data_IF_649031861207
#
_entry.id   IF_649031861207
#
_cell.length_a   1.000
_cell.length_b   1.000
_cell.length_c   1.000
_cell.angle_alpha   90.00
_cell.angle_beta   90.00
_cell.angle_gamma   90.00
#
_symmetry.space_group_name_H-M   'P 1'
#
loop_
_entity.id
_entity.type
_entity.pdbx_description
1 polymer ?
#
# COMPACT_ATOMS: atom_id res chain seq x y z
N UNK A 1 -1.25 10.69 -10.48
CA UNK A 1 -0.58 9.94 -9.01
C UNK A 1 0.71 9.03 -9.67
N UNK A 2 1.65 9.35 -9.65
CA UNK A 2 3.51 7.65 -9.89
C UNK A 2 2.78 6.52 -9.67
N UNK A 3 3.09 5.24 -10.10
CA UNK A 3 3.46 4.08 -9.51
C UNK A 3 4.33 3.21 -9.50
N UNK A 4 4.80 2.56 -8.01
CA UNK A 4 6.06 2.39 -7.61
C UNK A 4 5.83 1.51 -7.38
N UNK A 5 6.44 0.01 -7.49
CA UNK A 5 6.25 -1.47 -7.19
C UNK A 5 7.87 -1.89 -6.91
N UNK A 6 7.55 -2.91 -5.36
CA UNK A 6 8.22 -2.76 -4.38
C UNK A 6 8.48 -3.99 -3.87
N UNK A 7 9.50 -4.96 -3.51
CA UNK A 7 9.25 -6.08 -2.92
C UNK A 7 10.32 -6.43 -2.07
N UNK A 8 10.06 -6.71 -0.71
CA UNK A 8 10.56 -6.76 0.37
C UNK A 8 10.77 -5.21 0.95
N UNK A 9 10.94 -5.55 2.65
CA UNK A 9 10.77 -4.55 3.46
C UNK A 9 12.42 -3.38 3.60
N UNK A 10 13.58 -3.94 2.93
CA UNK A 10 14.44 -2.89 2.97
C UNK A 10 14.02 -2.17 1.39
N UNK A 11 13.70 -2.52 -0.08
CA UNK A 11 13.49 -2.07 -0.59
C UNK A 11 11.87 -1.09 -0.59
N UNK A 12 11.12 -0.96 0.10
CA UNK A 12 10.04 0.13 0.71
C UNK A 12 10.70 1.22 1.69
N UNK A 13 11.53 0.63 2.50
CA UNK A 13 12.25 1.67 3.49
C UNK A 13 12.70 2.44 2.81
N UNK A 14 13.59 2.29 1.91
CA UNK A 14 14.20 3.01 0.58
C UNK A 14 13.62 4.26 -0.17
N UNK A 15 12.52 3.06 -0.58
CA UNK A 15 11.68 3.97 -1.27
C UNK A 15 11.25 5.55 -0.96
N UNK A 16 10.08 4.93 0.38
CA UNK A 16 9.83 5.78 1.24
C UNK A 16 10.98 6.88 2.17
N UNK A 17 12.18 6.90 1.99
CA UNK A 17 13.09 7.88 2.26
C UNK A 17 13.60 8.51 0.80
N UNK A 18 13.09 8.15 0.17
CA UNK A 18 13.80 8.94 -1.03
C UNK A 18 12.44 9.72 -1.75
N UNK A 19 11.25 9.52 -1.31
CA UNK A 19 9.75 10.01 -1.92
C UNK A 19 9.94 10.70 -0.84
N UNK A 20 9.20 12.18 -1.24
CA UNK A 20 8.79 13.69 -1.02
C UNK A 20 6.94 13.00 -1.05
N UNK A 21 6.87 14.26 0.39
CA UNK A 21 5.26 14.85 -0.20
C UNK A 21 4.32 13.02 0.48
N UNK A 22 2.68 13.60 -0.63
CA UNK A 22 1.87 12.28 -0.24
C UNK A 22 2.31 11.36 -1.15
N UNK A 23 2.41 10.23 0.10
CA UNK A 23 3.03 9.02 -0.55
C UNK A 23 1.96 7.87 0.16
N UNK A 24 1.07 6.85 -0.39
CA UNK A 24 0.35 6.19 -0.10
C UNK A 24 1.06 4.37 -0.74
N UNK A 25 1.05 3.46 0.47
CA UNK A 25 1.73 2.49 0.49
C UNK A 25 0.66 1.43 1.25
N UNK A 26 0.82 0.62 -0.02
CA UNK A 26 0.06 -0.56 -0.26
C UNK A 26 0.72 -1.82 -0.16
N UNK A 27 0.83 -2.57 1.23
CA UNK A 27 1.28 -3.74 1.63
C UNK A 27 0.11 -4.55 1.10
N UNK A 28 0.69 -5.91 0.14
CA UNK A 28 0.04 -7.06 -0.23
C UNK A 28 1.28 -8.31 -0.40
N UNK A 29 0.17 -9.18 0.02
CA UNK A 29 1.23 -10.83 -0.28
C UNK A 29 1.69 -10.71 -1.44
N UNK A 30 3.00 -11.64 -2.36
CA UNK A 30 3.08 -11.97 -3.04
C UNK A 30 2.30 -12.04 -4.15
N UNK A 31 3.26 -11.86 -5.36
CA UNK A 31 2.18 -11.61 -6.69
C UNK A 31 1.75 -13.09 -6.90
N UNK A 32 0.90 -13.57 -5.99
CA UNK A 32 0.22 -15.11 -6.92
C UNK A 32 -0.83 -15.00 -7.88
N UNK A 33 -1.18 -13.94 -8.04
CA UNK A 33 -2.57 -13.48 -9.07
C UNK A 33 -2.38 -11.88 -9.51
N UNK A 34 -1.06 -11.67 -9.43
CA UNK A 34 -0.78 -10.03 -10.11
C UNK A 34 -1.77 -8.82 -9.84
N UNK A 35 -2.81 -9.27 -9.47
CA UNK A 35 -3.56 -7.77 -9.05
C UNK A 35 -3.18 -7.42 -7.73
N UNK A 36 -3.20 -6.03 -7.91
CA UNK A 36 -3.59 -5.01 -6.91
C UNK A 36 -5.10 -5.21 -6.54
N UNK A 37 -5.29 -4.67 -5.73
CA UNK A 37 -6.45 -4.38 -4.93
C UNK A 37 -7.61 -3.95 -5.98
N UNK A 38 -8.30 -4.54 -6.98
CA UNK A 38 -9.14 -3.69 -8.26
C UNK A 38 -9.62 -2.34 -8.00
N UNK A 39 -10.53 -2.06 -7.04
CA UNK A 39 -10.62 -0.94 -6.49
C UNK A 39 -9.73 0.24 -6.69
N UNK A 40 -8.37 -0.21 -5.69
CA UNK A 40 -7.51 0.62 -5.91
C UNK A 40 -6.79 0.90 -7.10
N UNK A 41 -6.78 0.17 -8.08
CA UNK A 41 -6.04 0.14 -9.60
C UNK A 41 -6.93 0.82 -10.10
N UNK A 42 -8.60 0.59 -10.11
CA UNK A 42 -9.56 1.51 -10.84
C UNK A 42 -9.52 2.80 -10.02
N UNK A 43 -9.08 3.18 -9.08
CA UNK A 43 -8.58 4.40 -8.53
C UNK A 43 -7.54 4.78 -8.90
N UNK A 44 -6.51 4.32 -9.11
CA UNK A 44 -5.10 4.83 -9.69
C UNK A 44 -5.23 5.25 -11.09
N UNK A 45 -6.24 4.63 -12.09
CA UNK A 45 -6.02 4.43 -13.37
C UNK A 45 -7.36 4.99 -13.75
N UNK A 46 -8.22 5.91 -13.20
CA UNK A 46 -8.85 6.79 -13.30
C UNK A 46 -8.71 8.32 -13.06
N UNK A 47 -9.07 9.21 -13.64
CA UNK A 47 -9.16 10.34 -14.13
C UNK A 47 -8.30 11.11 -12.78
N UNK A 48 -9.20 10.69 -11.56
CA UNK A 48 -8.91 11.25 -9.99
C UNK A 48 -7.47 10.95 -9.78
N UNK A 49 -7.45 9.94 -9.74
CA UNK A 49 -5.97 9.46 -9.46
C UNK A 49 -4.55 9.89 -10.24
N UNK A 50 -4.85 10.03 -12.02
CA UNK A 50 -4.03 10.77 -12.47
C UNK A 50 -3.94 12.05 -12.32
N UNK A 51 -4.77 12.92 -11.77
CA UNK A 51 -5.16 14.22 -11.36
C UNK A 51 -4.21 14.91 -10.43
N UNK A 52 -4.19 13.64 -9.20
CA UNK A 52 -3.70 13.83 -7.64
C UNK A 52 -2.19 13.69 -8.12
N UNK A 53 -1.60 14.61 -7.36
CA UNK A 53 0.27 14.83 -7.39
C UNK A 53 0.40 14.02 -6.45
N UNK A 54 0.52 12.53 -6.42
CA UNK A 54 0.88 12.02 -4.88
C UNK A 54 1.73 11.00 -5.81
N UNK A 55 2.64 9.78 -5.01
CA UNK A 55 2.82 8.71 -5.23
C UNK A 55 2.09 7.43 -4.72
N UNK A 56 2.06 6.36 -5.07
CA UNK A 56 1.64 5.38 -5.20
C UNK A 56 2.76 3.96 -4.74
N UNK A 57 2.85 3.43 -4.32
CA UNK A 57 3.97 2.54 -3.54
C UNK A 57 3.06 0.83 -3.33
N UNK A 58 3.20 0.11 -4.06
CA UNK A 58 2.97 -1.67 -3.75
C UNK A 58 4.16 -2.11 -2.90
N UNK A 59 4.15 -2.03 -2.25
CA UNK A 59 5.08 -3.38 -0.86
C UNK A 59 4.55 -4.48 -1.36
N UNK A 60 5.02 -5.53 -2.15
CA UNK A 60 5.19 -7.18 -1.89
C UNK A 60 5.68 -7.30 -0.54
N UNK A 61 4.81 -7.83 0.43
CA UNK A 61 5.72 -8.70 1.69
C UNK A 61 6.02 -9.94 1.51
N UNK A 62 6.32 -10.28 0.30
CA UNK A 62 6.52 -11.75 0.12
C UNK A 62 5.08 -13.28 0.13
N UNK A 63 6.08 -14.10 -0.05
CA UNK A 63 5.46 -14.99 -0.01
C UNK A 63 4.16 -15.54 1.63
N UNK A 64 3.40 -16.09 1.58
CA UNK A 64 2.74 -16.12 2.80
C UNK A 64 3.31 -17.05 3.85
N UNK A 65 4.20 -17.31 3.62
CA UNK A 65 5.22 -18.40 4.50
C UNK A 65 6.15 -17.34 5.12
N UNK A 66 6.40 -16.49 4.50
CA UNK A 66 7.48 -15.21 4.82
C UNK A 66 6.28 -14.34 5.81
N UNK A 67 5.19 -13.97 5.50
CA UNK A 67 4.25 -13.12 5.82
C UNK A 67 3.69 -13.51 7.08
N UNK A 68 3.40 -15.16 7.18
CA UNK A 68 3.22 -15.59 8.42
C UNK A 68 4.17 -15.87 9.73
N UNK A 69 5.73 -15.33 9.55
CA UNK A 69 6.54 -15.29 10.12
C UNK A 69 6.33 -14.09 11.30
N UNK A 70 6.56 -14.46 12.36
CA UNK A 70 5.94 -13.74 13.34
C UNK A 70 7.56 -12.61 13.53
N UNK A 71 8.63 -13.00 13.25
CA UNK A 71 9.77 -12.25 13.29
C UNK A 71 9.73 -11.95 11.87
N UNK A 72 9.12 -11.28 11.08
CA UNK A 72 8.81 -10.43 9.73
C UNK A 72 8.69 -9.59 10.05
N UNK A 73 9.99 -8.93 9.14
CA UNK A 73 9.96 -7.04 9.42
C UNK A 73 8.76 -6.12 9.64
N UNK A 74 8.20 -6.58 8.53
CA UNK A 74 6.68 -5.56 8.48
C UNK A 74 5.93 -5.99 9.72
N UNK A 75 5.25 -6.66 10.39
CA UNK A 75 4.82 -7.30 11.38
C UNK A 75 5.60 -6.74 12.86
N UNK A 76 7.00 -6.66 13.03
CA UNK A 76 7.67 -6.21 14.18
C UNK A 76 7.92 -4.74 14.29
N UNK A 77 8.10 -4.18 12.66
CA UNK A 77 8.49 -2.46 12.72
C UNK A 77 7.41 -1.62 13.06
N UNK A 78 7.67 -0.74 14.17
CA UNK A 78 6.75 0.43 14.84
C UNK A 78 6.24 1.07 13.75
N UNK A 79 6.99 1.59 12.51
CA UNK A 79 6.00 2.30 11.56
C UNK A 79 4.82 1.65 11.04
N UNK A 80 5.41 0.40 10.39
CA UNK A 80 4.43 -0.01 9.47
C UNK A 80 3.03 -0.79 10.38
N UNK A 81 3.77 -1.77 11.47
CA UNK A 81 3.45 -2.48 12.38
C UNK A 81 1.96 -3.64 11.87
N UNK A 82 2.41 -4.20 10.13
CA UNK A 82 1.24 -4.46 10.25
C UNK A 82 0.21 -5.69 10.69
N UNK A 83 -0.84 -5.91 10.70
CA UNK A 83 -1.48 -6.75 11.33
C UNK A 83 -2.29 -7.95 10.20
N UNK A 84 -2.35 -7.26 9.27
CA UNK A 84 -3.11 -7.94 8.16
C UNK A 84 -2.46 -7.42 6.61
N UNK A 85 -3.11 -8.18 5.83
CA UNK A 85 -2.94 -7.50 4.32
C UNK A 85 -3.77 -8.28 3.49
N UNK A 86 -4.50 -7.49 2.49
CA UNK A 86 -4.06 -5.94 2.29
C UNK A 86 -4.03 -4.81 3.14
N UNK A 87 -3.16 -4.21 2.88
CA UNK A 87 -3.10 -2.48 3.86
C UNK A 87 -2.33 -2.03 3.25
N UNK A 88 -3.45 -0.84 3.04
CA UNK A 88 -2.73 0.63 2.93
C UNK A 88 -2.19 1.67 3.96
N UNK A 89 -1.21 2.28 3.88
CA UNK A 89 -0.98 2.81 4.82
C UNK A 89 -0.48 4.26 4.10
N UNK A 90 -0.70 5.39 4.87
CA UNK A 90 -0.27 7.33 4.37
C UNK A 90 -0.30 7.55 5.61
N UNK A 91 -1.23 8.89 6.11
CA UNK A 91 -1.49 9.26 6.97
C UNK A 91 -2.37 8.29 8.14
N UNK A 92 -3.55 8.05 7.61
CA UNK A 92 -4.16 7.29 8.25
C UNK A 92 -3.75 5.30 7.46
N UNK A 93 -4.51 4.67 7.65
CA UNK A 93 -4.36 2.84 7.39
C UNK A 93 -5.66 2.28 7.60
N UNK A 94 -5.67 1.57 6.29
CA UNK A 94 -7.01 1.26 5.76
C UNK A 94 -6.61 -0.67 5.83
N UNK A 95 -7.06 -1.20 6.42
CA UNK A 95 -6.64 -2.65 6.81
C UNK A 95 -7.67 -3.90 6.05
N UNK A 96 -7.40 -4.62 5.37
CA UNK A 96 -8.13 -5.17 4.14
C UNK A 96 -9.51 -5.11 4.38
N UNK A 97 -10.91 -5.59 4.81
CA UNK A 97 -12.02 -5.18 4.03
C UNK A 97 -12.10 -3.55 4.00
N UNK A 98 -11.24 -2.73 4.73
CA UNK A 98 -11.48 -1.50 4.37
C UNK A 98 -10.43 -0.77 2.70
N UNK A 99 -9.21 -1.47 2.98
CA UNK A 99 -8.47 -1.72 1.65
C UNK A 99 -9.49 -1.99 0.52
N UNK A 100 -10.26 -3.02 0.20
CA UNK A 100 -11.40 -3.31 -0.47
C UNK A 100 -12.59 -2.68 -0.64
N UNK A 101 -13.04 -1.68 0.07
CA UNK A 101 -13.39 -0.65 0.01
C UNK A 101 -13.60 0.62 -1.35
N UNK A 102 -14.50 0.79 -2.10
CA UNK A 102 -14.36 1.48 -2.92
C UNK A 102 -14.41 3.41 -2.63
N UNK A 103 -15.58 3.09 -1.58
CA UNK A 103 -15.79 4.70 -0.82
C UNK A 103 -14.54 4.97 -0.07
N UNK A 104 -14.16 4.25 1.09
CA UNK A 104 -12.79 4.31 2.11
C UNK A 104 -11.82 4.64 1.09
N UNK A 105 -11.08 3.85 -0.04
CA UNK A 105 -10.19 3.92 -0.92
C UNK A 105 -10.42 5.33 -1.46
N UNK A 106 -11.71 5.59 -1.94
CA UNK A 106 -11.43 6.84 -2.47
C UNK A 106 -11.48 8.42 -1.49
N UNK A 107 -12.27 7.63 -0.42
CA UNK A 107 -12.04 8.81 0.67
C UNK A 107 -10.72 9.39 1.07
N UNK A 108 -9.71 7.73 1.21
CA UNK A 108 -8.55 7.72 1.46
C UNK A 108 -7.30 8.52 0.58
N UNK A 109 -7.62 8.66 -1.07
CA UNK A 109 -6.96 8.93 -1.78
C UNK A 109 -7.50 10.55 -2.09
N UNK A 110 -8.47 11.07 -1.75
CA UNK A 110 -9.07 12.37 -2.43
C UNK A 110 -9.39 13.29 -1.09
N UNK A 111 -9.94 12.20 -0.02
CA UNK A 111 -10.32 13.39 1.33
C UNK A 111 -8.83 13.76 2.07
N UNK A 112 -8.55 14.95 1.06
CA UNK A 112 -7.72 15.67 1.58
C UNK A 112 -8.52 17.01 2.69
N UNK A 113 -8.38 17.26 3.68
CA UNK A 113 -8.92 18.14 4.84
C UNK A 113 -9.18 19.44 4.05
#
# INVERSE_FOLDING_TARGET
>A
MREVIVEGYDAIRKELTSLSGQVFVLFTGSKVDGKTEPVIDSILHGNEGKSLDATFVTCYVGAREYWKDPACPFRTDKDFKLTCVPTLIEHKRLLDSQAKNASLVKDFFFEDN
#
